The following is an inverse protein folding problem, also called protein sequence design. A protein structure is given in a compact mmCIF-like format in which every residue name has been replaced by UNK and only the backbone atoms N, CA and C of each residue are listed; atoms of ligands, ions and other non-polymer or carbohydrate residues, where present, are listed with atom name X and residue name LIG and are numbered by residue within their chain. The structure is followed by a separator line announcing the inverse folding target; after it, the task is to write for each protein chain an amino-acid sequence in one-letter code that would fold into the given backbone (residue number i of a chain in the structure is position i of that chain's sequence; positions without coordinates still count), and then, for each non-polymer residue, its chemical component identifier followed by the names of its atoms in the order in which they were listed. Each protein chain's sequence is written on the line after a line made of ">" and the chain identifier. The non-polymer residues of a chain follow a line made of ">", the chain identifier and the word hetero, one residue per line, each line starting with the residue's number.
data_IF_151993454643
#
_entry.id   IF_151993454643
#
_cell.length_a   1.000
_cell.length_b   1.000
_cell.length_c   1.000
_cell.angle_alpha   90.00
_cell.angle_beta   90.00
_cell.angle_gamma   90.00
#
_symmetry.space_group_name_H-M   'P 1'
#
loop_
_entity.id
_entity.type
_entity.pdbx_description
1 polymer ?
#
# COMPACT_ATOMS: atom_id res chain seq x y z
N UNK A 1 24.97 -9.15 40.14
CA UNK A 1 25.93 -10.02 39.09
C UNK A 1 26.09 -9.23 38.08
N UNK A 2 27.15 -8.62 37.40
CA UNK A 2 27.35 -8.19 36.64
C UNK A 2 27.38 -9.45 34.79
N UNK A 3 26.04 -9.07 34.11
CA UNK A 3 26.02 -9.62 32.84
C UNK A 3 27.63 -10.22 32.08
N UNK A 4 27.46 -11.47 31.72
CA UNK A 4 28.87 -11.43 31.32
C UNK A 4 28.71 -10.58 29.83
N UNK A 5 29.99 -10.35 28.97
CA UNK A 5 29.72 -9.53 27.54
C UNK A 5 28.86 -10.06 26.77
N UNK A 6 28.65 -11.36 26.97
CA UNK A 6 27.75 -12.14 25.68
C UNK A 6 26.35 -11.47 25.62
N UNK A 7 26.04 -11.71 27.12
CA UNK A 7 24.51 -11.31 27.27
C UNK A 7 24.16 -9.44 27.20
N UNK A 8 24.93 -8.77 26.48
CA UNK A 8 25.06 -7.47 26.27
C UNK A 8 24.80 -7.69 24.47
N UNK A 9 25.86 -8.46 24.09
CA UNK A 9 25.64 -8.54 22.74
C UNK A 9 24.06 -9.25 22.10
N UNK A 10 23.65 -9.99 23.18
CA UNK A 10 22.10 -10.93 22.99
C UNK A 10 21.14 -10.12 23.03
N UNK A 11 20.90 -9.42 24.11
CA UNK A 11 20.33 -7.87 24.42
C UNK A 11 20.46 -6.95 22.97
N UNK A 12 21.41 -6.77 22.02
CA UNK A 12 21.66 -5.73 21.36
C UNK A 12 20.58 -6.23 20.22
N UNK A 13 21.22 -7.52 19.72
CA UNK A 13 20.95 -8.30 18.65
C UNK A 13 19.35 -8.71 18.73
N UNK A 14 18.55 -8.87 20.31
CA UNK A 14 17.33 -8.88 20.32
C UNK A 14 16.40 -7.28 19.66
N UNK A 15 17.08 -6.78 20.25
CA UNK A 15 16.45 -5.20 19.62
C UNK A 15 16.66 -4.36 18.60
N UNK A 16 17.30 -5.39 18.00
CA UNK A 16 17.21 -5.28 16.25
C UNK A 16 17.12 -5.65 15.82
N UNK A 17 16.49 -7.35 16.07
CA UNK A 17 15.77 -8.03 15.34
C UNK A 17 14.08 -7.72 15.70
N UNK A 18 13.86 -7.30 16.93
CA UNK A 18 12.38 -6.49 17.34
C UNK A 18 12.27 -5.28 16.16
N UNK A 19 13.47 -4.55 16.33
CA UNK A 19 13.06 -3.16 14.95
C UNK A 19 13.17 -3.84 13.65
N UNK A 20 13.77 -4.62 13.51
CA UNK A 20 13.15 -4.79 11.90
C UNK A 20 11.96 -5.89 11.57
N UNK A 21 11.71 -6.19 13.18
CA UNK A 21 10.06 -7.29 13.04
C UNK A 21 9.13 -6.52 12.92
N UNK A 22 9.27 -4.69 13.59
CA UNK A 22 8.57 -4.10 13.77
C UNK A 22 8.38 -3.11 12.33
N UNK A 23 9.66 -3.03 11.38
CA UNK A 23 9.27 -2.02 10.49
C UNK A 23 9.09 -3.62 9.33
N UNK A 24 9.15 -4.55 9.28
CA UNK A 24 8.68 -5.60 8.23
C UNK A 24 7.08 -5.58 8.22
N UNK A 25 6.06 -5.59 9.68
CA UNK A 25 4.88 -5.49 9.72
C UNK A 25 4.63 -3.96 9.29
N UNK A 26 5.38 -2.70 9.19
CA UNK A 26 4.53 -1.53 8.61
C UNK A 26 5.04 -1.66 7.18
N UNK A 27 5.57 -2.43 6.72
CA UNK A 27 5.76 -2.52 5.32
C UNK A 27 5.21 -3.46 4.35
N UNK A 28 4.34 -4.87 5.70
CA UNK A 28 3.64 -5.75 4.98
C UNK A 28 2.59 -5.33 4.39
N UNK A 29 2.45 -4.86 3.26
CA UNK A 29 1.51 -3.90 2.86
C UNK A 29 -0.10 -4.16 3.27
N UNK A 30 -0.89 -2.71 3.10
CA UNK A 30 -2.17 -2.61 3.53
C UNK A 30 -2.33 -3.08 2.14
N UNK A 31 -3.99 -3.86 2.45
CA UNK A 31 -4.27 -4.65 1.38
C UNK A 31 -5.07 -3.84 0.60
N UNK A 32 -4.41 -3.23 -0.09
CA UNK A 32 -4.97 -1.83 -1.50
C UNK A 32 -5.66 -2.45 -1.97
N UNK A 33 -7.35 -1.49 -2.44
CA UNK A 33 -8.29 -2.19 -3.09
C UNK A 33 -7.59 -1.81 -4.23
N UNK A 34 -7.42 -2.74 -5.34
CA UNK A 34 -7.18 -2.95 -6.47
C UNK A 34 -7.98 -3.04 -7.84
N UNK A 35 -9.16 -2.55 -7.09
CA UNK A 35 -10.69 -2.50 -8.56
C UNK A 35 -10.32 -1.08 -9.25
N UNK A 36 -10.43 -1.09 -10.62
CA UNK A 36 -10.73 -0.22 -11.07
C UNK A 36 -11.64 1.07 -10.55
N UNK A 37 -11.09 2.48 -10.67
CA UNK A 37 -11.75 3.74 -10.28
C UNK A 37 -12.72 4.12 -11.47
N UNK A 38 -12.82 3.65 -12.74
CA UNK A 38 -14.07 3.95 -13.13
C UNK A 38 -15.14 3.75 -12.86
N UNK A 39 -16.50 4.59 -12.80
CA UNK A 39 -17.82 4.17 -12.48
C UNK A 39 -18.27 2.52 -13.07
N UNK A 40 -19.22 1.72 -12.29
CA UNK A 40 -19.59 0.72 -12.97
C UNK A 40 -18.54 -0.06 -12.96
N UNK A 41 -17.21 -0.37 -13.42
CA UNK A 41 -16.15 -0.99 -13.95
C UNK A 41 -15.46 -2.22 -12.95
N UNK A 42 -15.66 -3.68 -13.00
CA UNK A 42 -15.67 -4.46 -12.32
C UNK A 42 -14.21 -5.12 -12.54
N UNK A 43 -13.50 -4.65 -13.18
CA UNK A 43 -12.20 -5.28 -13.86
C UNK A 43 -10.65 -4.84 -12.47
N UNK A 44 -10.10 -5.11 -12.54
CA UNK A 44 -9.20 -4.83 -11.64
C UNK A 44 -7.65 -4.92 -12.16
N UNK A 45 -7.47 -3.47 -11.54
CA UNK A 45 -6.11 -2.56 -11.90
C UNK A 45 -4.63 -3.42 -11.98
N UNK A 46 -3.72 -2.61 -12.47
CA UNK A 46 -2.49 -2.85 -12.59
C UNK A 46 -1.82 -2.27 -10.83
N UNK A 47 -2.37 -1.81 -10.62
CA UNK A 47 -2.22 -0.85 -9.03
C UNK A 47 -2.35 0.49 -9.30
N UNK A 48 -1.51 0.86 -7.95
CA UNK A 48 -1.20 2.31 -7.64
C UNK A 48 -0.75 3.27 -8.72
N UNK A 49 0.42 2.85 -9.06
CA UNK A 49 1.57 3.22 -10.30
C UNK A 49 0.57 3.62 -11.64
N UNK A 50 -0.71 2.50 -11.70
CA UNK A 50 -1.27 2.78 -13.37
C UNK A 50 -2.33 3.85 -12.71
N UNK A 51 -2.57 4.33 -11.55
CA UNK A 51 -4.05 5.19 -11.45
C UNK A 51 -4.95 4.46 -11.16
N UNK A 52 -4.61 3.49 -10.62
CA UNK A 52 -5.86 2.11 -10.37
C UNK A 52 -6.92 2.12 -11.86
N UNK A 53 -6.47 2.58 -12.80
CA UNK A 53 -7.24 2.45 -13.82
C UNK A 53 -7.04 0.48 -14.29
N UNK A 54 -7.74 -0.06 -15.19
CA UNK A 54 -7.96 -1.03 -15.74
C UNK A 54 -7.15 -1.34 -17.01
N UNK A 55 -7.09 -2.07 -17.67
CA UNK A 55 -6.10 -1.35 -19.21
C UNK A 55 -7.07 -1.41 -20.26
N UNK A 56 -8.04 -2.15 -20.14
CA UNK A 56 -9.58 -1.13 -21.28
C UNK A 56 -9.24 -0.28 -21.29
N UNK A 57 -9.86 0.47 -19.99
CA UNK A 57 -10.38 1.86 -19.35
C UNK A 57 -8.78 2.80 -20.09
N UNK A 58 -7.48 2.27 -20.00
CA UNK A 58 -6.62 3.05 -20.10
C UNK A 58 -6.27 3.13 -21.60
N UNK A 59 -6.95 2.35 -21.95
CA UNK A 59 -7.09 2.44 -24.13
C UNK A 59 -8.16 3.36 -24.44
N UNK A 60 -9.17 3.02 -23.91
CA UNK A 60 -10.58 3.56 -24.27
C UNK A 60 -10.58 5.32 -23.86
N UNK A 61 -10.46 5.35 -22.66
CA UNK A 61 -10.28 6.52 -21.98
C UNK A 61 -8.97 7.64 -21.99
N UNK A 62 -9.23 8.89 -22.12
CA UNK A 62 -8.59 10.20 -22.54
C UNK A 62 -7.74 10.09 -20.80
N UNK A 63 -6.80 10.79 -20.78
CA UNK A 63 -5.90 10.88 -19.57
C UNK A 63 -6.69 12.05 -18.48
N UNK A 64 -7.86 12.38 -19.55
CA UNK A 64 -8.11 13.54 -18.58
C UNK A 64 -9.73 12.68 -17.96
N UNK A 65 -10.72 12.03 -18.65
CA UNK A 65 -11.24 11.05 -17.83
C UNK A 65 -10.79 10.40 -17.25
N UNK A 66 -9.55 9.44 -17.07
CA UNK A 66 -9.22 8.52 -16.27
C UNK A 66 -8.74 9.37 -14.69
N UNK A 67 -8.13 10.51 -15.01
CA UNK A 67 -8.49 11.55 -13.52
C UNK A 67 -9.19 11.68 -13.20
N UNK A 68 -10.33 12.36 -13.82
CA UNK A 68 -12.06 12.30 -13.36
C UNK A 68 -12.50 11.32 -12.33
N UNK A 69 -12.07 9.98 -13.15
CA UNK A 69 -12.77 9.02 -12.11
C UNK A 69 -12.21 8.53 -10.86
N UNK A 70 -10.55 8.80 -11.36
CA UNK A 70 -9.66 8.75 -9.68
C UNK A 70 -10.24 9.33 -8.91
N UNK A 71 -10.33 10.67 -9.18
CA UNK A 71 -11.00 11.88 -8.44
C UNK A 71 -12.22 11.40 -7.89
N UNK A 72 -13.18 11.34 -8.78
CA UNK A 72 -14.74 10.61 -7.91
C UNK A 72 -14.89 10.18 -7.49
N UNK A 73 -13.56 8.82 -7.25
CA UNK A 73 -13.77 7.48 -6.52
C UNK A 73 -12.96 8.12 -5.04
N UNK A 74 -11.77 8.69 -5.21
CA UNK A 74 -11.01 9.43 -4.41
C UNK A 74 -12.11 10.19 -3.43
N UNK A 75 -12.90 10.99 -3.84
CA UNK A 75 -13.65 11.87 -3.37
C UNK A 75 -14.81 11.08 -2.46
N UNK A 76 -15.36 9.68 -2.96
CA UNK A 76 -16.54 8.74 -2.40
C UNK A 76 -15.84 8.68 -1.13
N UNK A 77 -14.11 7.88 -1.23
CA UNK A 77 -13.89 6.90 -0.24
C UNK A 77 -13.22 7.49 0.44
N UNK A 78 -12.90 9.90 0.32
CA UNK A 78 -11.96 10.28 1.26
C UNK A 78 -12.70 10.63 2.72
N UNK A 79 -13.85 10.35 2.76
CA UNK A 79 -14.65 9.99 4.03
C UNK A 79 -14.18 8.70 4.95
N UNK A 80 -13.27 7.89 4.31
CA UNK A 80 -13.04 6.40 5.62
C UNK A 80 -11.56 6.39 5.93
N UNK A 81 -10.52 7.31 6.21
CA UNK A 81 -9.66 7.51 6.61
C UNK A 81 -9.74 8.00 7.88
#
# INVERSE_FOLDING_TARGET
>A
MPKPIHGLLDSLIEQFAAAIAARARQLGGRHLDMRCRVEGCKNMSRGPRFGYICDKHRKELSAKEQREAREKWNAAHAKAA
#
